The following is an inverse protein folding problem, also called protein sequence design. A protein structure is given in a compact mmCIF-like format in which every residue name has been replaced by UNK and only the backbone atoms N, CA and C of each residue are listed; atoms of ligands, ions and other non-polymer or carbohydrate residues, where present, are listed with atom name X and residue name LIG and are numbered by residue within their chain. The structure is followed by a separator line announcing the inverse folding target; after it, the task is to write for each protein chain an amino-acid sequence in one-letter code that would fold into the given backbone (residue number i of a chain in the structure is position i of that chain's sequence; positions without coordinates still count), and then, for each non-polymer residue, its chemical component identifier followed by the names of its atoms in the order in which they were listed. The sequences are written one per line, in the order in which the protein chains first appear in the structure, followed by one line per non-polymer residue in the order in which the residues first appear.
data_IF_867591391730
#
_entry.id   IF_867591391730
#
_cell.length_a   1.000
_cell.length_b   1.000
_cell.length_c   1.000
_cell.angle_alpha   90.00
_cell.angle_beta   90.00
_cell.angle_gamma   90.00
#
_symmetry.space_group_name_H-M   'P 1'
#
loop_
_entity.id
_entity.type
_entity.pdbx_description
1 polymer ?
#
# COMPACT_ATOMS: atom_id res chain seq x y z
N UNK A 1 5.68 4.50 22.11
CA UNK A 1 5.96 4.47 20.51
C UNK A 1 4.76 4.44 20.25
N UNK A 2 5.13 5.83 19.30
CA UNK A 2 4.16 6.46 18.01
C UNK A 2 3.15 5.85 17.59
N UNK A 3 2.39 5.85 17.35
CA UNK A 3 0.64 5.46 16.56
C UNK A 3 1.31 6.48 15.53
N UNK A 4 0.42 5.71 14.03
CA UNK A 4 0.38 6.18 13.20
C UNK A 4 -0.57 7.74 13.02
N UNK A 5 0.14 8.77 12.24
CA UNK A 5 -0.72 10.11 12.07
C UNK A 5 -1.57 9.52 10.25
N UNK A 6 -2.50 10.66 10.25
CA UNK A 6 -2.99 10.75 9.41
C UNK A 6 -1.99 10.02 8.41
N UNK A 7 -2.59 9.38 7.15
CA UNK A 7 -1.93 8.85 6.35
C UNK A 7 -1.66 10.64 5.14
N UNK A 8 -0.74 10.21 4.36
CA UNK A 8 -0.71 11.55 2.94
C UNK A 8 -0.04 10.63 1.87
N UNK A 9 -1.40 11.20 0.94
CA UNK A 9 -1.44 10.32 -0.21
C UNK A 9 -0.05 10.60 -1.33
N UNK A 10 0.70 11.40 -1.58
CA UNK A 10 2.07 12.00 -1.86
C UNK A 10 3.08 11.03 -1.18
N UNK A 11 3.13 10.54 -0.65
CA UNK A 11 3.87 9.82 0.24
C UNK A 11 3.33 8.59 -0.30
N UNK A 12 2.16 7.86 0.03
CA UNK A 12 1.98 6.48 -0.53
C UNK A 12 2.33 6.73 -2.10
N UNK A 13 1.94 7.57 -2.98
CA UNK A 13 2.26 7.20 -4.06
C UNK A 13 3.92 6.69 -3.99
N UNK A 14 4.87 7.57 -3.75
CA UNK A 14 6.19 7.43 -3.36
C UNK A 14 6.56 5.72 -3.13
N UNK A 15 6.03 5.43 -1.97
CA UNK A 15 6.12 3.97 -1.45
C UNK A 15 5.70 3.19 -2.57
N UNK A 16 4.64 3.04 -3.08
CA UNK A 16 3.83 2.07 -4.24
C UNK A 16 4.92 2.15 -5.53
N UNK A 17 5.26 3.20 -6.11
CA UNK A 17 6.66 3.03 -6.77
C UNK A 17 7.52 2.87 -6.57
N UNK A 18 8.14 2.03 -5.43
CA UNK A 18 9.67 2.15 -4.47
C UNK A 18 9.73 0.65 -4.43
N UNK A 19 10.50 0.21 -5.22
CA UNK A 19 11.04 -1.51 -5.39
C UNK A 19 11.75 -1.88 -4.09
N UNK A 20 12.05 -1.20 -3.25
CA UNK A 20 12.07 -1.96 -1.79
C UNK A 20 11.18 -2.18 -0.87
N UNK A 21 10.30 -1.41 -1.24
CA UNK A 21 9.03 -0.95 0.03
C UNK A 21 8.92 -2.39 0.76
N UNK A 22 8.73 -2.26 1.88
CA UNK A 22 8.28 -3.53 2.95
C UNK A 22 9.30 -4.57 2.84
N UNK A 23 10.69 -4.22 2.99
CA UNK A 23 11.54 -5.05 2.17
C UNK A 23 11.80 -5.51 1.03
N UNK A 24 11.03 -5.51 0.52
CA UNK A 24 10.90 -6.29 -1.23
C UNK A 24 12.34 -6.57 -1.63
N UNK A 25 12.11 -7.60 -2.15
CA UNK A 25 13.64 -8.24 -2.39
C UNK A 25 13.98 -8.44 -4.29
N UNK A 26 13.01 -8.29 -5.09
CA UNK A 26 12.99 -8.99 -6.48
C UNK A 26 12.70 -7.64 -7.56
N UNK A 27 13.52 -6.36 -6.94
CA UNK A 27 13.51 -4.96 -7.51
C UNK A 27 11.88 -4.63 -8.27
N UNK A 28 10.74 -5.44 -7.57
CA UNK A 28 9.59 -4.88 -8.00
C UNK A 28 8.91 -4.13 -7.08
N UNK A 29 8.28 -3.00 -7.95
CA UNK A 29 7.37 -1.98 -6.97
C UNK A 29 6.07 -2.70 -6.99
N UNK A 30 5.19 -2.50 -6.29
CA UNK A 30 3.65 -2.23 -6.49
C UNK A 30 3.03 -1.79 -8.35
N UNK A 31 3.64 -0.69 -8.65
CA UNK A 31 3.33 -0.09 -9.71
C UNK A 31 3.73 -0.72 -11.11
N UNK A 32 4.59 -2.19 -10.99
CA UNK A 32 5.24 -3.30 -11.51
C UNK A 32 4.05 -4.21 -12.19
N UNK A 33 3.13 -4.15 -11.40
CA UNK A 33 1.52 -4.63 -11.75
C UNK A 33 0.40 -3.90 -11.81
N UNK A 34 0.41 -2.74 -11.05
CA UNK A 34 -0.75 -1.85 -10.94
C UNK A 34 -0.16 -0.14 -11.42
N UNK A 35 0.36 0.21 -12.93
CA UNK A 35 0.84 1.14 -13.55
C UNK A 35 -0.04 2.18 -13.08
N UNK A 36 0.39 3.01 -12.15
CA UNK A 36 -0.39 4.57 -11.54
C UNK A 36 -1.62 4.30 -11.31
N UNK A 37 -1.79 2.84 -10.34
CA UNK A 37 -2.82 2.37 -9.73
C UNK A 37 -3.49 1.71 -10.79
N UNK A 38 -3.47 1.27 -12.03
CA UNK A 38 -4.77 0.74 -12.91
C UNK A 38 -5.04 -0.82 -12.03
N UNK A 39 -6.46 -0.74 -12.25
CA UNK A 39 -6.99 -1.91 -11.57
C UNK A 39 -7.05 -2.10 -10.09
N UNK A 40 -6.61 -0.83 -9.45
CA UNK A 40 -7.07 -0.87 -8.10
C UNK A 40 -7.81 0.73 -7.68
N UNK A 41 -8.63 1.02 -8.74
CA UNK A 41 -9.42 2.33 -8.86
C UNK A 41 -10.82 2.09 -7.80
N UNK A 42 -11.11 0.44 -7.46
CA UNK A 42 -12.49 0.54 -6.56
C UNK A 42 -11.92 0.18 -5.40
N UNK A 43 -10.62 0.22 -5.00
CA UNK A 43 -10.22 -0.33 -3.70
C UNK A 43 -10.92 0.82 -2.51
N UNK A 44 -10.95 2.27 -2.60
CA UNK A 44 -11.88 2.53 -1.45
C UNK A 44 -13.38 2.01 -1.21
N UNK A 45 -14.24 1.88 -2.24
CA UNK A 45 -15.19 1.86 -2.60
C UNK A 45 -15.74 0.20 -1.46
N UNK A 46 -14.46 -1.08 -2.42
CA UNK A 46 -14.78 -2.37 -2.07
C UNK A 46 -14.04 -2.66 -0.47
N UNK A 47 -13.03 -1.55 0.23
CA UNK A 47 -13.08 -1.85 1.46
C UNK A 47 -13.58 -0.93 2.31
N UNK A 48 -14.45 -0.47 2.25
CA UNK A 48 -15.29 0.76 3.15
C UNK A 48 -15.44 -0.07 4.24
N UNK A 49 -14.89 0.87 5.52
CA UNK A 49 -15.32 0.46 6.49
C UNK A 49 -14.61 -0.93 6.84
N UNK A 50 -13.60 -1.49 5.96
CA UNK A 50 -12.97 -2.97 6.06
C UNK A 50 -11.34 -3.28 6.22
N UNK A 51 -10.97 -1.80 6.89
CA UNK A 51 -9.65 -1.69 7.07
C UNK A 51 -8.43 -2.36 7.18
N UNK A 52 -8.24 -3.27 8.27
CA UNK A 52 -8.11 -4.52 8.67
C UNK A 52 -7.34 -5.44 7.16
N UNK A 53 -8.98 -5.74 6.37
CA UNK A 53 -8.69 -6.19 5.42
C UNK A 53 -7.50 -5.97 4.48
N UNK A 54 -7.73 -4.42 4.29
CA UNK A 54 -7.04 -3.57 3.27
C UNK A 54 -5.36 -3.72 3.54
N UNK A 55 -5.60 -3.88 4.81
CA UNK A 55 -3.43 -4.07 5.39
C UNK A 55 -3.38 -5.14 5.18
N UNK A 56 -4.11 -6.33 5.52
CA UNK A 56 -3.56 -7.78 4.97
C UNK A 56 -3.32 -7.85 3.80
N UNK A 57 -4.28 -7.20 2.45
CA UNK A 57 -3.83 -7.21 1.76
C UNK A 57 -2.39 -6.58 0.98
N UNK A 58 -2.56 -5.53 1.44
CA UNK A 58 -1.36 -4.44 1.66
C UNK A 58 0.11 -5.30 1.66
N UNK A 59 -0.09 -6.19 2.76
CA UNK A 59 1.06 -7.06 3.27
C UNK A 59 1.34 -8.44 2.58
N UNK A 60 -0.19 -8.72 2.21
CA UNK A 60 0.28 -10.21 1.44
C UNK A 60 0.73 -9.34 -0.11
N UNK A 61 0.74 -8.78 -0.69
CA UNK A 61 0.67 -8.00 -2.09
C UNK A 61 2.63 -7.84 -1.93
N UNK A 62 2.78 -7.68 -0.80
CA UNK A 62 4.87 -7.31 -0.53
C UNK A 62 5.17 -8.36 -0.26
N UNK A 63 4.02 -9.49 0.50
CA UNK A 63 5.04 -10.89 0.88
C UNK A 63 5.42 -11.72 -0.41
N UNK A 64 4.05 -11.75 -1.45
CA UNK A 64 4.37 -13.18 -2.05
C UNK A 64 4.55 -12.11 -3.45
N UNK A 65 4.25 -11.32 -3.80
CA UNK A 65 4.71 -10.53 -5.27
C UNK A 65 6.10 -9.59 -5.11
N UNK A 66 6.34 -9.09 -4.16
CA UNK A 66 7.63 -8.44 -4.21
C UNK A 66 8.24 -9.02 -3.21
N UNK A 67 8.09 -10.33 -2.65
CA UNK A 67 9.21 -11.53 -2.17
C UNK A 67 9.57 -10.28 -0.76
N UNK A 68 8.95 -9.47 -0.15
CA UNK A 68 9.51 -8.40 1.19
C UNK A 68 9.00 -9.14 2.26
N UNK A 69 8.70 -8.56 3.18
CA UNK A 69 8.84 -8.86 4.83
C UNK A 69 7.59 -8.52 5.20
N UNK A 70 7.18 -7.84 4.61
CA UNK A 70 5.82 -6.92 5.14
C UNK A 70 6.22 -5.63 5.97
N UNK A 71 5.66 -4.78 6.27
CA UNK A 71 4.84 -3.24 7.17
C UNK A 71 4.59 -3.63 8.30
N UNK A 72 4.41 -2.94 9.52
CA UNK A 72 3.52 -3.01 10.48
C UNK A 72 2.38 -2.52 10.15
N UNK A 73 1.01 -2.90 11.02
CA UNK A 73 -0.10 -2.62 10.41
C UNK A 73 -0.49 -0.85 11.10
N UNK A 74 0.08 -0.93 11.93
CA UNK A 74 0.24 0.55 12.69
C UNK A 74 1.19 1.71 12.38
N UNK A 75 1.73 1.23 11.24
CA UNK A 75 2.94 2.13 10.81
C UNK A 75 2.50 3.50 9.92
N UNK A 76 3.14 4.34 9.78
CA UNK A 76 3.13 5.99 9.28
C UNK A 76 2.74 5.23 7.58
N UNK A 77 3.92 4.10 7.26
CA UNK A 77 3.69 3.80 5.79
C UNK A 77 2.80 3.11 5.01
N UNK A 78 2.01 1.98 6.31
CA UNK A 78 0.58 1.73 6.22
C UNK A 78 -0.28 2.80 5.63
N UNK A 79 -0.48 4.08 6.93
CA UNK A 79 -1.53 4.93 6.89
C UNK A 79 -1.02 5.76 5.21
N UNK A 80 -0.04 5.98 4.86
CA UNK A 80 0.38 6.54 3.42
C UNK A 80 -0.25 5.47 2.19
N UNK A 81 0.68 4.36 2.29
CA UNK A 81 0.03 3.89 1.42
C UNK A 81 -1.44 3.32 0.99
N UNK A 82 -2.49 3.29 2.19
CA UNK A 82 -3.74 3.36 2.24
C UNK A 82 -4.44 4.34 1.97
N UNK A 83 -3.88 5.51 1.83
CA UNK A 83 -4.75 6.89 1.72
C UNK A 83 -4.28 7.41 0.15
N UNK A 84 -3.12 6.58 -0.34
CA UNK A 84 -3.09 6.35 -1.81
C UNK A 84 -3.81 5.30 -2.44
N UNK A 85 -4.08 4.55 -2.07
CA UNK A 85 -4.80 3.49 -2.83
C UNK A 85 -6.68 4.05 -2.62
N UNK A 86 -6.84 4.93 -1.64
CA UNK A 86 -8.00 5.37 -1.87
C UNK A 86 -8.25 6.40 -2.54
N UNK A 87 -7.34 6.79 -3.11
CA UNK A 87 -7.24 8.50 -3.84
C UNK A 87 -7.63 7.51 -5.49
N UNK A 88 -6.92 6.53 -5.45
CA UNK A 88 -6.97 5.90 -7.18
C UNK A 88 -8.25 6.22 -7.78
N UNK A 89 -9.20 6.22 -7.41
CA UNK A 89 -10.79 6.21 -7.56
C UNK A 89 -11.35 7.84 -7.76
N UNK A 90 -11.38 8.28 -8.25
CA UNK A 90 -12.44 9.25 -8.14
C UNK A 90 -14.31 9.33 -7.65
#
# INVERSE_FOLDING_TARGET
GMTAGPGDVKRGEYLFNQPGFGGGKNGKSCAACHPGGRGLEQVAARYAGRDAELRSMVNRCIRMALKGEGIRDDSQAMADILAYLRSLGG
#
